data_IF_116270972906
#
_entry.id   IF_116270972906
#
_cell.length_a   1.000
_cell.length_b   1.000
_cell.length_c   1.000
_cell.angle_alpha   90.00
_cell.angle_beta   90.00
_cell.angle_gamma   90.00
#
_symmetry.space_group_name_H-M   'P 1'
#
loop_
_entity.id
_entity.type
_entity.pdbx_description
1 polymer ?
#
# COMPACT_ATOMS: atom_id res chain seq x y z
N UNK A 1 -19.19 -10.32 -59.82
CA UNK A 1 -18.31 -9.20 -59.95
C UNK A 1 -18.32 -8.84 -58.71
N UNK A 2 -17.23 -9.23 -57.87
CA UNK A 2 -16.30 -8.26 -56.61
C UNK A 2 -17.79 -7.75 -55.23
N UNK A 3 -17.44 -7.40 -54.39
CA UNK A 3 -16.08 -8.04 -53.59
C UNK A 3 -16.24 -8.12 -52.12
N UNK A 4 -15.51 -9.26 -51.49
CA UNK A 4 -15.67 -10.20 -50.41
C UNK A 4 -15.47 -8.72 -49.21
N UNK A 5 -15.20 -8.21 -48.26
CA UNK A 5 -14.87 -7.09 -47.45
C UNK A 5 -14.97 -8.39 -46.20
N UNK A 6 -14.18 -8.92 -45.86
CA UNK A 6 -13.56 -9.34 -44.73
C UNK A 6 -12.80 -8.19 -43.99
N UNK A 7 -14.24 -7.49 -42.64
CA UNK A 7 -13.49 -6.90 -42.40
C UNK A 7 -12.74 -6.98 -40.45
N UNK A 8 -11.52 -7.65 -40.78
CA UNK A 8 -10.68 -8.37 -39.57
C UNK A 8 -10.70 -7.49 -38.39
N UNK A 9 -11.63 -6.90 -37.38
CA UNK A 9 -11.37 -6.16 -36.17
C UNK A 9 -10.78 -7.25 -35.46
N UNK A 10 -9.34 -6.41 -35.47
CA UNK A 10 -8.35 -6.74 -34.53
C UNK A 10 -8.93 -6.41 -32.89
N UNK A 11 -9.42 -7.25 -32.34
CA UNK A 11 -9.71 -6.96 -30.68
C UNK A 11 -8.29 -6.56 -30.02
N UNK A 12 -7.97 -5.55 -30.04
CA UNK A 12 -6.78 -4.82 -29.07
C UNK A 12 -7.25 -5.26 -27.65
N UNK A 13 -7.31 -6.34 -27.28
CA UNK A 13 -7.43 -6.50 -25.66
C UNK A 13 -6.32 -5.64 -24.94
N UNK A 14 -6.48 -4.62 -24.98
CA UNK A 14 -6.10 -3.81 -23.76
C UNK A 14 -6.10 -4.93 -22.69
N UNK A 15 -5.00 -5.17 -22.22
CA UNK A 15 -4.18 -5.64 -21.00
C UNK A 15 -4.89 -4.42 -19.61
N UNK A 16 -5.96 -4.26 -19.30
CA UNK A 16 -5.73 -3.61 -18.34
C UNK A 16 -5.03 -4.66 -17.17
N UNK A 17 -3.75 -3.55 -16.49
CA UNK A 17 -2.64 -4.51 -15.77
C UNK A 17 -3.91 -3.74 -14.72
N UNK A 18 -4.28 -4.63 -13.63
CA UNK A 18 -4.78 -3.99 -12.31
C UNK A 18 -3.52 -3.64 -11.46
N UNK A 19 -3.62 -2.58 -10.69
CA UNK A 19 -2.46 -1.55 -10.70
C UNK A 19 -2.06 -2.31 -8.62
N UNK A 20 -2.08 -3.80 -8.89
CA UNK A 20 -1.36 -4.44 -8.19
C UNK A 20 0.27 -4.61 -8.11
N UNK A 21 0.98 -4.36 -7.55
CA UNK A 21 2.05 -4.88 -7.19
C UNK A 21 2.45 -5.91 -6.84
N UNK A 22 3.31 -6.65 -7.75
CA UNK A 22 3.84 -8.19 -7.46
C UNK A 22 4.46 -8.58 -6.45
N UNK A 23 3.91 -9.13 -5.74
CA UNK A 23 4.74 -10.14 -4.41
C UNK A 23 4.64 -11.51 -4.39
N UNK A 24 5.48 -12.40 -4.33
CA UNK A 24 6.22 -14.28 -3.55
C UNK A 24 5.18 -14.73 -2.92
N UNK A 25 4.49 -15.70 -2.86
CA UNK A 25 4.05 -16.18 -2.03
C UNK A 25 5.10 -17.21 -1.22
N UNK A 26 4.86 -17.34 -0.08
CA UNK A 26 6.20 -17.85 1.16
C UNK A 26 5.87 -17.38 2.62
N UNK A 27 6.85 -17.91 2.83
CA UNK A 27 7.03 -17.44 4.33
C UNK A 27 7.83 -15.93 4.73
N UNK A 28 7.13 -14.82 5.29
CA UNK A 28 8.09 -13.63 5.28
C UNK A 28 8.24 -13.07 6.64
N UNK A 29 9.16 -12.53 6.84
CA UNK A 29 10.05 -11.69 8.22
C UNK A 29 9.30 -9.99 7.80
N UNK A 30 8.43 -9.52 8.75
CA UNK A 30 8.42 -8.12 8.54
C UNK A 30 8.86 -7.25 9.82
N UNK A 31 9.67 -6.72 10.03
CA UNK A 31 9.95 -5.54 10.81
C UNK A 31 9.30 -4.42 11.10
N UNK A 32 8.48 -4.13 12.14
CA UNK A 32 8.05 -2.99 11.89
C UNK A 32 8.21 -2.26 13.10
N UNK A 33 8.76 -0.96 12.82
CA UNK A 33 9.35 0.19 13.87
C UNK A 33 7.93 1.74 13.94
N UNK A 34 7.64 1.85 15.11
CA UNK A 34 6.60 2.83 15.55
C UNK A 34 6.96 3.48 16.48
N UNK A 35 6.99 4.90 16.41
CA UNK A 35 7.17 6.11 17.41
C UNK A 35 6.02 6.10 17.86
N UNK A 36 6.08 5.85 19.39
CA UNK A 36 5.06 6.20 20.45
C UNK A 36 4.74 7.71 20.19
N UNK A 37 3.29 8.81 20.19
CA UNK A 37 3.68 9.98 20.08
C UNK A 37 3.89 10.38 21.31
N UNK A 38 3.84 10.05 22.53
CA UNK A 38 3.55 11.06 23.52
C UNK A 38 5.05 10.96 24.26
N UNK A 39 5.76 9.53 24.31
CA UNK A 39 7.21 9.40 24.66
C UNK A 39 8.34 9.95 23.12
N UNK A 40 8.23 10.10 22.24
CA UNK A 40 9.23 10.23 20.98
C UNK A 40 9.75 8.80 20.68
N UNK A 41 9.62 7.93 21.67
CA UNK A 41 10.04 6.73 21.36
C UNK A 41 10.42 5.93 20.27
N UNK A 42 10.83 5.19 19.54
CA UNK A 42 10.79 4.05 18.64
C UNK A 42 11.03 2.90 19.33
N UNK A 43 9.86 2.17 18.90
CA UNK A 43 9.65 0.85 19.39
C UNK A 43 9.14 -0.51 18.16
N UNK A 44 10.35 -1.43 18.43
CA UNK A 44 10.38 -2.17 17.07
C UNK A 44 9.85 -3.76 17.41
N UNK A 45 9.00 -4.08 16.42
CA UNK A 45 8.00 -5.57 16.62
C UNK A 45 8.44 -6.39 14.97
N UNK A 46 8.88 -7.62 15.35
CA UNK A 46 9.37 -8.49 14.23
C UNK A 46 8.15 -9.59 14.16
N UNK A 47 7.33 -9.42 13.22
CA UNK A 47 6.74 -10.80 13.12
C UNK A 47 6.93 -11.59 11.70
N UNK A 48 6.38 -12.70 11.49
CA UNK A 48 6.30 -13.96 10.39
C UNK A 48 5.58 -14.19 10.25
N UNK A 49 4.77 -13.97 8.73
CA UNK A 49 3.54 -14.82 8.10
C UNK A 49 3.59 -15.29 7.60
N UNK A 50 2.95 -16.75 6.94
CA UNK A 50 3.03 -17.04 5.39
C UNK A 50 1.89 -16.36 4.86
N UNK A 51 2.51 -15.60 3.26
CA UNK A 51 1.77 -14.68 2.52
C UNK A 51 1.32 -15.71 0.98
N UNK A 52 0.13 -15.97 0.71
CA UNK A 52 -0.50 -16.90 -0.26
C UNK A 52 -0.50 -16.28 -1.45
N UNK A 53 -0.88 -14.80 -1.41
CA UNK A 53 -1.12 -13.95 -1.98
C UNK A 53 0.13 -13.75 -3.12
N UNK A 54 -0.01 -13.43 -4.66
CA UNK A 54 0.68 -13.18 -5.85
C UNK A 54 1.03 -11.89 -5.90
N UNK A 55 -0.09 -10.79 -5.76
CA UNK A 55 0.19 -9.59 -5.86
C UNK A 55 -0.43 -8.87 -4.33
N UNK A 56 -0.70 -7.72 -4.30
CA UNK A 56 -0.98 -6.77 -3.11
C UNK A 56 -0.79 -5.62 -3.96
N UNK A 57 -2.54 -5.32 -3.78
CA UNK A 57 -3.28 -4.02 -3.96
C UNK A 57 -3.78 -3.03 -2.92
N UNK A 58 -2.43 -2.22 -2.52
CA UNK A 58 -2.89 -1.09 -1.31
C UNK A 58 -3.31 -0.08 -1.60
N UNK A 59 -4.07 -0.20 -3.33
CA UNK A 59 -5.12 0.96 -3.28
C UNK A 59 -6.78 0.57 -2.85
N UNK A 60 -6.83 -1.11 -3.37
CA UNK A 60 -8.08 -1.61 -2.90
C UNK A 60 -8.15 -1.35 -1.30
N UNK A 61 -6.93 -1.71 -0.59
CA UNK A 61 -7.17 -1.88 0.62
C UNK A 61 -7.47 -0.63 1.66
N UNK A 62 -6.73 0.66 1.34
CA UNK A 62 -7.06 2.13 1.32
C UNK A 62 -8.99 2.35 1.39
N UNK A 63 -9.02 2.39 -0.06
CA UNK A 63 -10.61 2.16 -0.32
C UNK A 63 -11.58 1.33 0.78
N UNK A 64 -11.04 0.37 0.99
CA UNK A 64 -12.05 -0.56 1.79
C UNK A 64 -12.14 0.26 3.17
N UNK A 65 -11.00 1.17 3.78
CA UNK A 65 -11.06 1.21 4.66
C UNK A 65 -11.82 2.53 5.59
N UNK A 66 -12.71 2.27 5.94
CA UNK A 66 -14.42 2.91 6.54
C UNK A 66 -13.57 4.66 7.24
N UNK A 67 -14.18 5.27 6.89
CA UNK A 67 -13.81 6.65 7.31
C UNK A 67 -12.58 6.76 6.99
N UNK A 68 -12.06 6.72 5.65
CA UNK A 68 -10.58 7.53 5.27
C UNK A 68 -11.32 7.77 3.52
N UNK A 69 -11.25 8.92 3.51
CA UNK A 69 -11.03 9.56 1.83
C UNK A 69 -9.88 9.63 1.33
N UNK A 70 -9.53 8.62 0.00
CA UNK A 70 -7.82 8.56 -0.66
C UNK A 70 -8.10 9.98 -1.51
N UNK A 71 -7.17 10.97 -1.16
CA UNK A 71 -6.52 12.27 -1.50
C UNK A 71 -5.71 11.88 -2.83
N UNK A 72 -4.72 11.19 -2.66
CA UNK A 72 -3.54 10.62 -3.99
C UNK A 72 -3.61 9.28 -3.67
N UNK A 73 -3.65 8.94 -5.06
CA UNK A 73 -2.32 7.35 -5.29
C UNK A 73 -1.82 7.63 -6.26
N UNK A 74 -0.13 7.62 -6.30
CA UNK A 74 0.33 7.47 -7.38
C UNK A 74 1.38 5.93 -7.57
N UNK A 75 1.21 5.49 -8.28
CA UNK A 75 1.98 4.11 -8.58
C UNK A 75 3.22 4.66 -9.62
N UNK A 76 4.27 4.11 -9.52
CA UNK A 76 5.66 4.47 -10.10
C UNK A 76 6.45 3.22 -9.91
N UNK A 77 6.29 2.55 -10.89
CA UNK A 77 6.80 0.77 -10.92
C UNK A 77 6.17 0.02 -9.79
N UNK A 78 7.44 -0.42 -9.54
CA UNK A 78 7.34 -1.31 -7.69
C UNK A 78 6.86 0.03 -6.76
N UNK A 79 6.16 0.50 -6.66
CA UNK A 79 6.29 1.56 -5.83
C UNK A 79 4.85 2.30 -5.64
N UNK A 80 4.16 3.11 -4.79
CA UNK A 80 2.89 3.82 -4.65
C UNK A 80 3.34 4.60 -3.41
N UNK A 81 3.13 6.07 -3.33
CA UNK A 81 2.88 6.97 -2.53
C UNK A 81 1.49 7.25 -2.75
N UNK A 82 0.92 7.42 -1.52
CA UNK A 82 -0.49 7.82 -1.27
C UNK A 82 -0.71 8.52 -0.17
N UNK A 83 -1.91 9.37 -0.37
CA UNK A 83 -2.61 10.54 0.35
C UNK A 83 -3.80 9.90 0.92
N UNK A 84 -3.76 10.45 2.61
CA UNK A 84 -5.33 9.65 2.66
C UNK A 84 -5.87 11.16 3.94
N UNK A 85 -7.36 11.08 3.72
CA UNK A 85 -7.81 11.94 5.12
C UNK A 85 -8.41 10.85 5.85
N UNK A 86 -8.80 10.32 6.96
CA UNK A 86 -9.21 9.59 7.63
C UNK A 86 -9.86 10.53 8.77
N UNK A 87 -11.39 10.06 9.34
CA UNK A 87 -12.11 10.41 10.24
C UNK A 87 -11.92 9.59 11.71
N UNK A 88 -11.27 10.12 12.62
CA UNK A 88 -10.52 8.52 13.86
C UNK A 88 -11.59 9.80 14.86
N UNK A 89 -12.57 9.40 16.02
CA UNK A 89 -12.69 9.42 17.17
C UNK A 89 -13.05 10.76 17.22
N UNK A 90 -13.62 11.34 15.95
CA UNK A 90 -14.00 12.76 15.91
C UNK A 90 -13.17 13.92 15.93
N UNK A 91 -11.85 13.17 15.50
CA UNK A 91 -10.75 14.21 14.60
C UNK A 91 -10.46 13.74 13.05
N UNK A 92 -10.23 15.02 12.49
CA UNK A 92 -9.14 14.54 11.36
C UNK A 92 -7.78 13.95 11.36
N UNK A 93 -7.30 13.02 10.42
CA UNK A 93 -6.41 12.67 10.53
C UNK A 93 -5.85 12.25 9.01
N UNK A 94 -4.49 13.27 8.77
CA UNK A 94 -3.74 13.34 7.43
C UNK A 94 -2.90 12.00 7.51
N UNK A 95 -3.15 11.11 6.78
CA UNK A 95 -2.20 10.00 6.55
C UNK A 95 -1.27 10.17 5.00
N UNK A 96 0.17 10.23 5.41
CA UNK A 96 1.12 10.13 4.34
C UNK A 96 1.38 8.55 4.48
N UNK A 97 2.01 7.80 3.03
CA UNK A 97 2.73 6.76 3.03
C UNK A 97 3.51 6.68 1.91
N UNK A 98 4.70 5.84 1.96
CA UNK A 98 5.05 4.91 0.70
C UNK A 98 5.28 3.61 0.77
N UNK A 99 5.15 2.77 -0.12
CA UNK A 99 5.27 1.63 0.27
C UNK A 99 6.24 1.12 -1.17
N UNK A 100 7.14 -0.20 -1.37
CA UNK A 100 7.47 -0.05 -2.60
C UNK A 100 8.17 -1.34 -2.31
N UNK A 101 8.53 -2.47 -3.58
CA UNK A 101 8.82 -3.89 -3.45
C UNK A 101 9.43 -4.31 -4.73
N UNK A 102 10.35 -5.27 -4.32
CA UNK A 102 10.98 -5.72 -5.69
C UNK A 102 10.62 -7.79 -5.52
N UNK A 103 9.63 -7.95 -5.30
CA UNK A 103 9.22 -9.16 -4.86
C UNK A 103 9.43 -10.36 -4.03
N UNK A 104 10.67 -9.67 -3.25
CA UNK A 104 11.58 -11.27 -2.38
C UNK A 104 11.75 -10.05 -0.72
N UNK A 105 11.79 -8.59 -1.36
CA UNK A 105 11.75 -7.82 -0.12
C UNK A 105 10.51 -6.53 -0.27
N UNK A 106 9.91 -6.11 0.66
CA UNK A 106 9.14 -4.75 0.59
C UNK A 106 9.60 -3.85 1.61
N UNK A 107 9.10 -2.72 1.49
CA UNK A 107 9.64 -1.55 1.84
C UNK A 107 8.37 0.11 2.54
N UNK A 108 8.60 0.42 3.44
CA UNK A 108 7.52 1.64 3.42
C UNK A 108 7.61 2.04 4.70
N UNK A 109 7.24 3.55 4.95
CA UNK A 109 6.81 4.27 5.68
C UNK A 109 5.41 4.97 5.38
N UNK A 110 5.04 5.09 6.81
CA UNK A 110 3.49 6.18 7.09
C UNK A 110 3.79 7.23 8.11
N UNK A 111 2.95 8.19 7.61
CA UNK A 111 2.87 9.48 8.46
C UNK A 111 1.95 9.49 8.56
N UNK A 112 0.88 9.85 10.10
CA UNK A 112 0.20 10.08 10.58
C UNK A 112 0.03 11.48 11.12
N UNK A 113 -0.96 12.50 10.76
CA UNK A 113 -1.07 13.74 11.48
C UNK A 113 -2.26 14.13 12.05
N UNK A 114 -2.50 14.02 13.06
CA UNK A 114 -3.80 14.22 14.15
C UNK A 114 -4.15 15.27 14.50
N UNK A 115 -4.53 16.24 14.59
CA UNK A 115 -4.84 17.39 14.69
C UNK A 115 -6.30 17.30 16.13
N UNK A 116 -6.01 17.40 17.63
CA UNK A 116 -6.83 17.46 18.62
C UNK A 116 -7.52 18.75 19.34
N UNK A 117 -7.86 19.76 18.43
CA UNK A 117 -7.58 20.79 19.16
C UNK A 117 -6.47 21.71 19.48
N UNK A 118 -5.84 22.13 20.30
CA UNK A 118 -4.52 22.78 20.51
C UNK A 118 -3.29 21.79 20.48
N UNK A 119 -3.89 20.39 20.51
CA UNK A 119 -2.76 19.28 20.56
C UNK A 119 -2.07 18.60 18.90
N UNK A 120 -1.12 18.54 18.16
CA UNK A 120 -0.68 18.22 17.25
C UNK A 120 -0.09 16.43 17.35
N UNK A 121 -1.15 15.52 17.26
CA UNK A 121 -0.47 14.01 16.98
C UNK A 121 0.71 13.93 15.58
N UNK A 122 1.80 13.26 15.76
CA UNK A 122 2.23 12.65 14.73
C UNK A 122 2.67 11.41 15.45
N UNK A 123 2.20 10.35 14.10
CA UNK A 123 2.41 9.05 14.68
C UNK A 123 3.42 8.69 13.59
N UNK A 124 4.37 8.32 13.65
CA UNK A 124 5.35 7.51 11.99
C UNK A 124 5.54 5.98 12.46
N UNK A 125 5.39 5.63 11.28
CA UNK A 125 6.04 3.89 11.18
C UNK A 125 6.54 3.85 10.03
N UNK A 126 7.68 2.79 10.49
CA UNK A 126 8.26 2.36 9.01
C UNK A 126 8.31 0.78 8.90
N UNK A 127 8.36 -0.04 7.79
CA UNK A 127 8.40 -1.18 7.83
C UNK A 127 9.27 -1.45 7.29
N UNK A 128 10.11 -2.76 7.27
CA UNK A 128 11.01 -3.83 6.18
C UNK A 128 10.61 -5.16 6.03
N UNK A 129 10.31 -5.80 4.92
CA UNK A 129 9.81 -6.91 5.05
C UNK A 129 10.71 -8.09 3.71
N UNK A 130 10.80 -9.17 4.08
CA UNK A 130 11.60 -10.11 3.64
C UNK A 130 11.13 -11.11 3.34
N UNK A 131 10.81 -12.20 1.97
CA UNK A 131 10.96 -13.18 2.00
C UNK A 131 11.49 -14.19 2.45
N UNK A 132 11.62 -14.99 3.32
CA UNK A 132 12.22 -16.31 3.77
C UNK A 132 12.50 -17.58 3.29
N UNK A 133 11.58 -17.82 2.38
CA UNK A 133 11.52 -19.25 1.49
C UNK A 133 9.70 -19.41 1.38
N UNK A 134 9.45 -20.43 1.55
CA UNK A 134 8.50 -21.28 1.10
C UNK A 134 7.66 -21.81 2.60
N UNK A 135 6.55 -21.29 2.79
CA UNK A 135 5.54 -22.19 3.90
C UNK A 135 5.58 -23.33 4.19
#
# INVERSE_FOLDING_TARGET
MRLVVAILVLAMSTCAFADELAIKPGLWETRTTHTNPMTGKPTTETNQSCVKQTTFDPESMMKDTEGCDVLESKRDGNALNFHMKCGMNGAEANVTGHYETDGDTGSGNMNMEMSMGPMNMTMKMQWDAKRLGDC
#
